data_IF_383824276019
#
_entry.id   IF_383824276019
#
_cell.length_a   1.000
_cell.length_b   1.000
_cell.length_c   1.000
_cell.angle_alpha   90.00
_cell.angle_beta   90.00
_cell.angle_gamma   90.00
#
_symmetry.space_group_name_H-M   'P 1'
#
loop_
_entity.id
_entity.type
_entity.pdbx_description
1 polymer ?
2 non-polymer ?
3 non-polymer ?
4 water ?
#
# COMPACT_ATOMS: atom_id res chain seq x y z
N UNK A 5 -19.15 1.07 3.66
CA UNK A 5 -17.99 0.28 4.07
C UNK A 5 -16.77 0.41 3.13
N UNK A 6 -16.81 1.39 2.18
CA UNK A 6 -15.71 1.54 1.26
C UNK A 6 -14.39 1.86 1.97
N UNK A 7 -14.31 2.92 2.83
CA UNK A 7 -13.02 3.23 3.47
C UNK A 7 -12.50 2.05 4.29
N UNK A 8 -13.36 1.45 5.09
CA UNK A 8 -13.00 0.36 5.99
C UNK A 8 -12.39 -0.83 5.25
N UNK A 9 -12.91 -1.12 4.05
CA UNK A 9 -12.43 -2.25 3.23
C UNK A 9 -11.01 -1.94 2.78
N UNK A 10 -10.77 -0.70 2.33
CA UNK A 10 -9.44 -0.35 1.84
C UNK A 10 -8.47 -0.27 3.02
N UNK A 11 -8.94 0.22 4.19
CA UNK A 11 -8.08 0.27 5.38
C UNK A 11 -7.61 -1.15 5.74
N UNK A 12 -8.53 -2.12 5.67
CA UNK A 12 -8.19 -3.52 5.98
C UNK A 12 -7.17 -4.07 4.93
N UNK A 13 -7.31 -3.72 3.62
CA UNK A 13 -6.31 -4.18 2.64
C UNK A 13 -4.93 -3.59 2.99
N UNK A 14 -4.88 -2.28 3.32
CA UNK A 14 -3.61 -1.65 3.64
C UNK A 14 -3.01 -2.23 4.92
N UNK A 15 -3.83 -2.52 5.90
CA UNK A 15 -3.32 -3.10 7.17
C UNK A 15 -2.81 -4.57 6.96
N UNK A 16 -3.53 -5.32 6.13
CA UNK A 16 -3.14 -6.70 5.82
C UNK A 16 -1.82 -6.67 5.07
N UNK A 17 -1.65 -5.67 4.14
CA UNK A 17 -0.39 -5.64 3.40
C UNK A 17 0.77 -5.31 4.32
N UNK A 18 0.56 -4.35 5.25
CA UNK A 18 1.57 -3.98 6.23
C UNK A 18 1.97 -5.20 7.10
N UNK A 19 1.00 -5.96 7.55
CA UNK A 19 1.28 -7.16 8.40
C UNK A 19 2.03 -8.24 7.61
N UNK A 20 1.75 -8.32 6.30
CA UNK A 20 2.44 -9.22 5.39
C UNK A 20 3.93 -8.81 5.28
N UNK A 21 4.20 -7.52 5.01
CA UNK A 21 5.57 -7.07 4.86
C UNK A 21 6.34 -7.26 6.16
N UNK A 22 5.71 -6.89 7.32
CA UNK A 22 6.38 -7.02 8.61
C UNK A 22 6.45 -8.43 9.13
N UNK A 23 5.84 -9.40 8.40
CA UNK A 23 5.81 -10.81 8.76
C UNK A 23 5.17 -10.98 10.14
N UNK A 24 4.07 -10.25 10.40
CA UNK A 24 3.32 -10.38 11.66
C UNK A 24 1.86 -10.82 11.35
N UNK A 25 1.67 -12.09 10.93
CA UNK A 25 0.31 -12.57 10.61
C UNK A 25 -0.60 -12.55 11.81
N UNK A 26 -1.82 -12.02 11.62
CA UNK A 26 -2.76 -11.98 12.72
C UNK A 26 -3.66 -13.20 12.69
N UNK A 27 -3.75 -13.93 13.82
CA UNK A 27 -4.58 -15.14 13.84
C UNK A 27 -6.07 -14.85 13.70
N UNK A 28 -6.80 -15.90 13.42
CA UNK A 28 -8.23 -15.82 13.14
C UNK A 28 -8.49 -16.45 11.79
N UNK A 29 -9.45 -15.91 11.03
CA UNK A 29 -9.79 -16.50 9.72
C UNK A 29 -8.80 -16.14 8.59
N UNK A 30 -7.96 -15.13 8.81
CA UNK A 30 -6.93 -14.78 7.83
C UNK A 30 -7.42 -13.82 6.77
N UNK A 31 -6.53 -13.44 5.84
CA UNK A 31 -6.93 -12.47 4.82
C UNK A 31 -7.92 -13.02 3.80
N UNK A 32 -8.70 -12.11 3.26
CA UNK A 32 -9.70 -12.42 2.27
C UNK A 32 -9.00 -12.84 0.96
N UNK A 33 -9.77 -13.36 0.00
CA UNK A 33 -9.24 -13.67 -1.31
C UNK A 33 -8.66 -12.38 -1.98
N UNK A 34 -9.30 -11.19 -1.88
CA UNK A 34 -8.71 -9.96 -2.51
C UNK A 34 -7.35 -9.68 -1.93
N UNK A 35 -7.29 -9.75 -0.58
CA UNK A 35 -6.06 -9.42 0.10
C UNK A 35 -4.95 -10.35 -0.31
N UNK A 36 -5.26 -11.65 -0.41
CA UNK A 36 -4.25 -12.65 -0.77
C UNK A 36 -3.71 -12.37 -2.19
N UNK A 37 -4.62 -12.02 -3.13
CA UNK A 37 -4.15 -11.73 -4.48
C UNK A 37 -3.28 -10.46 -4.50
N UNK A 38 -3.75 -9.44 -3.79
CA UNK A 38 -3.01 -8.17 -3.71
C UNK A 38 -1.62 -8.35 -3.13
N UNK A 39 -1.48 -9.16 -2.07
CA UNK A 39 -0.16 -9.33 -1.42
C UNK A 39 0.91 -9.82 -2.39
N UNK A 40 0.61 -10.82 -3.29
CA UNK A 40 1.67 -11.28 -4.22
C UNK A 40 1.96 -10.25 -5.30
N UNK A 41 0.91 -9.62 -5.88
CA UNK A 41 1.20 -8.66 -6.96
C UNK A 41 1.94 -7.45 -6.44
N UNK A 42 1.48 -6.90 -5.28
CA UNK A 42 2.11 -5.69 -4.76
C UNK A 42 3.54 -6.00 -4.29
N UNK A 43 3.77 -7.20 -3.70
CA UNK A 43 5.13 -7.54 -3.28
C UNK A 43 6.07 -7.65 -4.49
N UNK A 44 5.57 -8.20 -5.62
CA UNK A 44 6.41 -8.30 -6.80
C UNK A 44 6.80 -6.89 -7.30
N UNK A 45 5.82 -5.98 -7.30
CA UNK A 45 6.09 -4.59 -7.74
C UNK A 45 7.06 -3.92 -6.72
N UNK A 46 6.81 -4.13 -5.41
CA UNK A 46 7.68 -3.55 -4.36
C UNK A 46 9.15 -3.94 -4.58
N UNK A 47 9.42 -5.24 -4.83
CA UNK A 47 10.85 -5.66 -4.97
C UNK A 47 11.46 -5.03 -6.20
N UNK A 48 10.66 -4.87 -7.26
CA UNK A 48 11.14 -4.19 -8.46
C UNK A 48 11.47 -2.71 -8.19
N UNK A 49 10.59 -1.97 -7.51
CA UNK A 49 10.90 -0.56 -7.17
C UNK A 49 12.15 -0.49 -6.27
N UNK A 50 12.26 -1.39 -5.29
CA UNK A 50 13.40 -1.36 -4.34
C UNK A 50 14.74 -1.51 -5.09
N UNK A 51 14.76 -2.42 -6.07
CA UNK A 51 15.95 -2.74 -6.85
C UNK A 51 16.32 -1.58 -7.73
N UNK A 52 15.34 -1.04 -8.45
CA UNK A 52 15.60 0.02 -9.42
C UNK A 52 15.93 1.32 -8.78
N UNK A 53 15.24 1.65 -7.70
CA UNK A 53 15.41 2.96 -7.07
C UNK A 53 16.18 2.94 -5.77
N UNK A 54 16.97 1.87 -5.51
CA UNK A 54 17.78 1.74 -4.30
C UNK A 54 18.59 2.98 -3.95
N UNK A 55 19.37 3.52 -4.90
CA UNK A 55 20.23 4.66 -4.60
C UNK A 55 19.49 5.88 -4.06
N UNK A 56 18.33 6.25 -4.64
CA UNK A 56 17.61 7.40 -4.13
C UNK A 56 16.79 7.08 -2.89
N UNK A 57 16.28 5.84 -2.76
CA UNK A 57 15.57 5.47 -1.52
C UNK A 57 16.52 5.52 -0.32
N UNK A 58 17.79 5.10 -0.52
CA UNK A 58 18.77 5.09 0.55
C UNK A 58 19.17 6.49 1.02
N UNK A 59 18.92 7.53 0.21
CA UNK A 59 19.30 8.90 0.61
C UNK A 59 18.27 9.58 1.54
N UNK A 60 17.13 8.93 1.82
CA UNK A 60 16.06 9.50 2.63
C UNK A 60 15.85 8.72 3.89
N UNK A 61 15.66 9.43 4.99
CA UNK A 61 15.49 8.84 6.32
C UNK A 61 14.06 8.96 6.80
N UNK A 62 13.35 7.82 6.90
CA UNK A 62 11.95 7.88 7.32
C UNK A 62 11.92 7.79 8.80
N UNK A 63 12.12 8.92 9.46
CA UNK A 63 12.30 8.96 10.91
C UNK A 63 11.04 9.06 11.73
N UNK A 64 9.90 9.29 11.12
CA UNK A 64 8.66 9.46 11.85
C UNK A 64 7.49 9.16 10.95
N UNK A 65 6.30 8.93 11.54
CA UNK A 65 5.11 8.71 10.71
C UNK A 65 4.74 9.97 9.91
N UNK A 66 5.04 11.16 10.41
CA UNK A 66 4.79 12.41 9.68
C UNK A 66 5.63 12.45 8.42
N UNK A 67 6.92 12.03 8.51
CA UNK A 67 7.75 11.99 7.31
C UNK A 67 7.20 10.96 6.33
N UNK A 68 6.81 9.75 6.83
CA UNK A 68 6.22 8.74 5.93
C UNK A 68 4.96 9.29 5.21
N UNK A 69 4.08 9.99 5.93
CA UNK A 69 2.84 10.55 5.35
C UNK A 69 3.17 11.59 4.29
N UNK A 70 4.12 12.47 4.59
CA UNK A 70 4.52 13.50 3.65
C UNK A 70 5.14 12.91 2.37
N UNK A 71 6.04 11.93 2.51
CA UNK A 71 6.69 11.31 1.35
C UNK A 71 5.65 10.55 0.56
N UNK A 72 4.76 9.80 1.25
CA UNK A 72 3.71 9.04 0.55
C UNK A 72 2.84 9.98 -0.31
N UNK A 73 2.40 11.10 0.27
CA UNK A 73 1.52 12.01 -0.46
C UNK A 73 2.24 12.69 -1.59
N UNK A 74 3.51 13.06 -1.42
CA UNK A 74 4.27 13.70 -2.51
C UNK A 74 4.49 12.73 -3.68
N UNK A 75 4.90 11.50 -3.39
CA UNK A 75 5.16 10.49 -4.42
C UNK A 75 3.89 10.07 -5.13
N UNK A 76 2.80 9.89 -4.37
CA UNK A 76 1.53 9.46 -4.98
C UNK A 76 0.85 10.60 -5.72
N UNK A 77 0.95 11.87 -5.26
CA UNK A 77 0.41 12.99 -6.04
C UNK A 77 1.10 13.04 -7.42
N UNK A 78 2.41 12.79 -7.44
CA UNK A 78 3.17 12.82 -8.70
C UNK A 78 2.78 11.62 -9.56
N UNK A 79 2.67 10.42 -8.95
CA UNK A 79 2.31 9.23 -9.71
C UNK A 79 0.96 9.38 -10.44
N UNK A 80 0.02 10.13 -9.85
CA UNK A 80 -1.32 10.27 -10.42
C UNK A 80 -1.62 11.64 -11.04
N UNK A 81 -0.65 12.53 -11.10
CA UNK A 81 -0.87 13.90 -11.56
C UNK A 81 -1.44 14.01 -12.97
N UNK A 82 -1.18 12.99 -13.84
CA UNK A 82 -1.66 13.12 -15.23
C UNK A 82 -3.15 12.77 -15.43
N UNK A 83 -3.84 12.37 -14.36
CA UNK A 83 -5.26 12.07 -14.45
C UNK A 83 -5.61 10.64 -14.82
N UNK A 84 -4.61 9.82 -15.14
CA UNK A 84 -4.87 8.46 -15.55
C UNK A 84 -4.94 7.60 -14.31
N UNK A 85 -5.87 6.66 -14.29
CA UNK A 85 -5.98 5.67 -13.22
C UNK A 85 -6.06 4.31 -13.90
N UNK A 86 -5.28 3.36 -13.37
CA UNK A 86 -5.34 1.99 -13.84
C UNK A 86 -4.95 1.07 -12.68
N UNK A 87 -5.22 -0.24 -12.82
CA UNK A 87 -4.95 -1.14 -11.70
C UNK A 87 -3.48 -1.19 -11.30
N UNK A 88 -2.57 -1.12 -12.29
CA UNK A 88 -1.14 -1.17 -12.01
C UNK A 88 -0.74 -0.01 -11.08
N UNK A 89 -1.32 1.18 -11.31
CA UNK A 89 -1.03 2.34 -10.46
C UNK A 89 -1.55 2.09 -9.04
N UNK A 90 -2.73 1.45 -8.95
CA UNK A 90 -3.28 1.17 -7.62
C UNK A 90 -2.41 0.12 -6.90
N UNK A 91 -1.92 -0.94 -7.59
CA UNK A 91 -1.01 -1.90 -6.93
C UNK A 91 0.27 -1.16 -6.44
N UNK A 92 0.73 -0.14 -7.19
CA UNK A 92 1.96 0.58 -6.81
C UNK A 92 1.79 1.36 -5.49
N UNK A 93 0.56 1.74 -5.16
CA UNK A 93 0.32 2.45 -3.88
C UNK A 93 0.65 1.49 -2.72
N UNK A 94 0.21 0.24 -2.83
CA UNK A 94 0.48 -0.73 -1.76
C UNK A 94 1.96 -1.05 -1.71
N UNK A 95 2.58 -1.25 -2.90
CA UNK A 95 4.02 -1.50 -2.95
C UNK A 95 4.80 -0.35 -2.24
N UNK A 96 4.35 0.90 -2.48
CA UNK A 96 5.05 2.03 -1.88
C UNK A 96 4.87 2.06 -0.36
N UNK A 97 3.66 1.75 0.12
CA UNK A 97 3.49 1.65 1.59
C UNK A 97 4.41 0.58 2.21
N UNK A 98 4.68 -0.52 1.46
CA UNK A 98 5.57 -1.55 1.97
C UNK A 98 6.99 -1.04 2.08
N UNK A 99 7.41 -0.18 1.13
CA UNK A 99 8.75 0.42 1.21
C UNK A 99 8.83 1.34 2.40
N UNK A 100 7.79 2.18 2.59
CA UNK A 100 7.80 3.12 3.74
C UNK A 100 7.81 2.41 5.08
N UNK A 101 7.06 1.29 5.20
CA UNK A 101 7.01 0.48 6.43
C UNK A 101 8.42 -0.01 6.78
N UNK A 102 9.13 -0.52 5.79
CA UNK A 102 10.47 -1.09 5.99
C UNK A 102 11.45 0.01 6.43
N UNK A 103 11.40 1.18 5.77
CA UNK A 103 12.27 2.26 6.14
C UNK A 103 11.92 2.81 7.53
N UNK A 104 10.62 2.91 7.87
CA UNK A 104 10.16 3.36 9.21
C UNK A 104 10.63 2.38 10.28
N UNK A 105 10.57 1.08 10.00
CA UNK A 105 11.03 0.09 11.00
C UNK A 105 12.54 0.30 11.28
N UNK A 106 13.30 0.64 10.24
CA UNK A 106 14.75 0.79 10.37
C UNK A 106 15.17 2.11 11.02
N UNK A 107 14.42 3.22 10.71
CA UNK A 107 14.86 4.54 11.17
C UNK A 107 13.89 5.35 12.08
N UNK A 108 12.66 4.88 12.42
CA UNK A 108 11.74 5.64 13.33
C UNK A 108 12.46 6.03 14.63
N UNK A 109 12.51 7.34 14.93
CA UNK A 109 13.23 7.80 16.13
C UNK A 109 12.65 7.23 17.44
N UNK A 110 11.33 7.15 17.58
CA UNK A 110 10.75 6.58 18.81
C UNK A 110 9.79 5.46 18.39
N UNK A 111 10.28 4.21 18.31
CA UNK A 111 9.43 3.13 17.78
C UNK A 111 8.09 2.97 18.51
N UNK A 112 6.99 2.90 17.73
CA UNK A 112 5.67 2.74 18.32
C UNK A 112 4.83 1.96 17.34
N UNK A 113 4.46 0.75 17.74
CA UNK A 113 3.61 -0.15 16.96
C UNK A 113 2.24 0.46 16.68
N UNK A 114 1.67 1.21 17.65
CA UNK A 114 0.36 1.84 17.45
C UNK A 114 0.36 2.91 16.37
N UNK A 115 1.55 3.35 15.88
CA UNK A 115 1.66 4.34 14.80
C UNK A 115 1.61 3.69 13.40
N UNK A 116 1.57 2.34 13.31
CA UNK A 116 1.54 1.62 12.04
C UNK A 116 0.12 1.66 11.38
N UNK A 117 -0.90 1.73 12.20
CA UNK A 117 -2.26 1.88 11.78
C UNK A 117 -2.51 3.28 11.15
N UNK A 118 -1.63 4.27 11.46
CA UNK A 118 -1.68 5.58 10.83
C UNK A 118 -1.32 5.44 9.34
N UNK A 119 -0.37 4.54 9.02
CA UNK A 119 0.00 4.35 7.62
C UNK A 119 -1.17 3.75 6.86
N UNK A 120 -1.83 2.70 7.41
CA UNK A 120 -3.00 2.11 6.72
C UNK A 120 -4.09 3.18 6.52
N UNK A 121 -4.23 4.12 7.48
CA UNK A 121 -5.21 5.19 7.36
C UNK A 121 -4.84 6.10 6.19
N UNK A 122 -3.57 6.61 6.12
CA UNK A 122 -3.29 7.58 5.04
C UNK A 122 -3.26 6.92 3.68
N UNK A 123 -3.01 5.57 3.61
CA UNK A 123 -3.08 4.87 2.31
C UNK A 123 -4.58 4.79 1.87
N UNK A 124 -5.47 4.38 2.77
CA UNK A 124 -6.90 4.30 2.47
C UNK A 124 -7.49 5.65 2.10
N UNK A 125 -7.05 6.73 2.77
CA UNK A 125 -7.56 8.06 2.47
C UNK A 125 -7.17 8.46 1.04
N UNK A 126 -5.89 8.17 0.64
CA UNK A 126 -5.46 8.54 -0.70
C UNK A 126 -6.24 7.75 -1.74
N UNK A 127 -6.41 6.45 -1.50
CA UNK A 127 -7.09 5.59 -2.47
C UNK A 127 -8.55 5.99 -2.60
N UNK A 128 -9.23 6.17 -1.47
CA UNK A 128 -10.64 6.54 -1.49
C UNK A 128 -10.91 7.86 -2.17
N UNK A 129 -10.13 8.88 -1.81
CA UNK A 129 -10.33 10.21 -2.36
C UNK A 129 -9.84 10.41 -3.78
N UNK A 130 -8.89 9.62 -4.27
CA UNK A 130 -8.34 9.87 -5.60
C UNK A 130 -8.71 8.82 -6.62
N UNK A 131 -9.04 7.59 -6.18
CA UNK A 131 -9.33 6.48 -7.10
C UNK A 131 -10.63 5.69 -6.81
N UNK A 132 -11.32 5.96 -5.70
CA UNK A 132 -12.50 5.18 -5.32
C UNK A 132 -13.61 5.04 -6.34
N UNK A 133 -13.97 6.15 -7.00
CA UNK A 133 -15.04 6.14 -8.02
C UNK A 133 -14.59 5.33 -9.26
N UNK A 134 -13.32 5.48 -9.67
CA UNK A 134 -12.78 4.68 -10.78
C UNK A 134 -12.81 3.20 -10.41
N UNK A 135 -12.45 2.87 -9.16
CA UNK A 135 -12.43 1.47 -8.72
C UNK A 135 -13.81 0.86 -8.85
N UNK A 136 -14.83 1.57 -8.39
CA UNK A 136 -16.19 1.07 -8.46
C UNK A 136 -16.65 0.87 -9.90
N UNK A 137 -16.39 1.86 -10.76
CA UNK A 137 -16.78 1.75 -12.17
C UNK A 137 -16.05 0.68 -12.93
N UNK A 138 -14.90 0.24 -12.40
CA UNK A 138 -14.14 -0.80 -13.06
C UNK A 138 -14.28 -2.17 -12.37
N UNK A 139 -15.31 -2.34 -11.53
CA UNK A 139 -15.61 -3.66 -10.96
C UNK A 139 -15.35 -3.84 -9.49
N UNK A 140 -14.88 -2.80 -8.82
CA UNK A 140 -14.54 -2.92 -7.41
C UNK A 140 -13.35 -3.84 -7.21
N UNK A 141 -13.14 -4.26 -5.96
CA UNK A 141 -12.00 -5.13 -5.66
C UNK A 141 -12.24 -6.57 -6.03
N UNK A 142 -13.45 -7.07 -5.80
CA UNK A 142 -13.75 -8.48 -6.10
C UNK A 142 -14.06 -8.72 -7.57
N UNK A 143 -14.81 -7.82 -8.23
CA UNK A 143 -15.12 -8.01 -9.64
C UNK A 143 -14.20 -7.23 -10.61
N UNK A 144 -13.21 -6.53 -10.09
CA UNK A 144 -12.33 -5.73 -10.90
C UNK A 144 -10.90 -6.19 -10.65
N UNK A 145 -10.38 -5.80 -9.49
CA UNK A 145 -9.01 -6.15 -9.16
C UNK A 145 -8.76 -7.67 -9.16
N UNK A 146 -9.56 -8.42 -8.41
CA UNK A 146 -9.32 -9.88 -8.33
C UNK A 146 -9.43 -10.55 -9.67
N UNK A 147 -10.43 -10.17 -10.47
CA UNK A 147 -10.60 -10.79 -11.78
C UNK A 147 -9.40 -10.55 -12.69
N UNK A 148 -8.80 -9.37 -12.60
CA UNK A 148 -7.67 -9.00 -13.42
C UNK A 148 -6.37 -9.69 -12.98
N UNK A 149 -6.16 -9.82 -11.65
CA UNK A 149 -4.87 -10.29 -11.15
C UNK A 149 -4.84 -11.68 -10.57
N UNK A 150 -6.00 -12.33 -10.43
CA UNK A 150 -5.98 -13.70 -9.87
C UNK A 150 -5.34 -14.68 -10.83
N UNK A 151 -4.80 -15.81 -10.34
CA UNK A 151 -4.21 -16.81 -11.25
C UNK A 151 -5.22 -17.29 -12.28
N UNK A 152 -4.81 -17.62 -13.55
CA UNK A 152 -5.77 -18.15 -14.50
C UNK A 152 -6.08 -19.60 -14.15
#
# INVERSE_FOLDING_TARGET
GMTDCEFGYIYRLAQDYLQCVLQIPQPGSGPSKTSRVLQNVAFSVQKEVEKNLKSCLDNVNVVSVDTARTLFNQVMEKEFEDGIINWGRIVTIFAFEGILIKKLLRQQIAPDVDTYKEISYFVAEFIMNNTGEWIRQNGGWENGFVKKFEPK
#
